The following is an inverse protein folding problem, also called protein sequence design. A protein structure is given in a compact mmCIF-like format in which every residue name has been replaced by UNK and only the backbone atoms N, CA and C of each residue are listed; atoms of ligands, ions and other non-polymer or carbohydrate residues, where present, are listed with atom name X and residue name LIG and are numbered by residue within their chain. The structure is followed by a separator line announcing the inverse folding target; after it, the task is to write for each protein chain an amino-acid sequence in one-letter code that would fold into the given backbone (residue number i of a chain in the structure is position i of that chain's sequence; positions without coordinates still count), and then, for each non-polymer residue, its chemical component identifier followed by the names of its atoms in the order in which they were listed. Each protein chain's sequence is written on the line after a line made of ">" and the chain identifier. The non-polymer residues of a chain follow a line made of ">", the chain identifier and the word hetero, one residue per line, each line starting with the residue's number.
data_IF_592872862415
#
_entry.id   IF_592872862415
#
_cell.length_a   1.000
_cell.length_b   1.000
_cell.length_c   1.000
_cell.angle_alpha   90.00
_cell.angle_beta   90.00
_cell.angle_gamma   90.00
#
_symmetry.space_group_name_H-M   'P 1'
#
loop_
_entity.id
_entity.type
_entity.pdbx_description
1 polymer ?
#
# COMPACT_ATOMS: atom_id res chain seq x y z
N UNK A 1 -6.63 27.45 73.72
CA UNK A 1 -8.00 27.46 72.90
C UNK A 1 -6.84 27.22 71.34
N UNK A 2 -7.50 26.52 70.70
CA UNK A 2 -7.33 25.94 69.10
C UNK A 2 -5.98 26.95 68.17
N UNK A 3 -5.37 26.38 67.62
CA UNK A 3 -5.26 26.76 66.17
C UNK A 3 -4.40 25.77 64.98
N UNK A 4 -4.64 24.05 64.92
CA UNK A 4 -4.22 23.59 64.29
C UNK A 4 -4.15 23.65 62.59
N UNK A 5 -3.68 24.20 61.97
CA UNK A 5 -3.97 24.39 60.77
C UNK A 5 -3.53 23.47 59.95
N UNK A 6 -4.50 22.91 59.35
CA UNK A 6 -3.87 21.55 58.69
C UNK A 6 -3.81 22.21 56.84
N UNK A 7 -2.70 21.59 56.08
CA UNK A 7 -2.29 21.80 55.30
C UNK A 7 -3.20 21.14 54.13
N UNK A 8 -4.39 21.76 53.29
CA UNK A 8 -4.64 21.33 51.63
C UNK A 8 -3.96 20.47 51.26
N UNK A 9 -3.51 19.66 51.09
CA UNK A 9 -2.69 18.43 49.70
C UNK A 9 -3.84 18.52 48.94
N UNK A 10 -3.92 19.37 48.01
CA UNK A 10 -4.45 19.28 46.38
C UNK A 10 -3.95 18.64 45.44
N UNK A 11 -4.23 17.07 45.44
CA UNK A 11 -3.42 16.10 44.74
C UNK A 11 -4.47 16.90 43.20
N UNK A 12 -3.21 17.08 42.49
CA UNK A 12 -3.19 17.48 41.23
C UNK A 12 -2.84 15.94 40.81
N UNK A 13 -4.20 15.32 40.08
CA UNK A 13 -4.05 14.36 39.46
C UNK A 13 -3.32 14.62 38.38
N UNK A 14 -2.43 14.31 37.30
CA UNK A 14 -1.56 14.85 36.36
C UNK A 14 -1.85 13.60 35.35
N UNK A 15 -3.20 13.57 34.42
CA UNK A 15 -3.31 12.94 33.24
C UNK A 15 -2.05 13.12 32.34
N UNK A 16 -1.12 12.32 32.17
CA UNK A 16 -0.55 12.39 31.35
C UNK A 16 -0.92 11.42 30.10
N UNK A 17 -1.11 12.33 29.29
CA UNK A 17 -1.88 11.88 28.02
C UNK A 17 -0.89 11.60 27.09
N UNK A 18 -0.08 10.81 27.43
CA UNK A 18 0.81 10.38 26.62
C UNK A 18 0.80 9.98 25.04
N UNK A 19 0.13 11.42 24.50
CA UNK A 19 0.30 11.04 22.64
C UNK A 19 1.64 10.50 22.43
N UNK A 20 1.05 8.89 22.25
CA UNK A 20 2.07 8.41 21.11
C UNK A 20 1.98 9.02 20.17
N UNK A 21 3.27 9.78 19.74
CA UNK A 21 3.44 10.34 18.30
C UNK A 21 3.62 9.43 16.88
N UNK A 22 2.69 8.58 16.41
CA UNK A 22 3.11 8.58 15.40
C UNK A 22 4.04 9.06 14.53
N UNK A 23 4.85 8.92 13.56
CA UNK A 23 5.10 9.50 12.23
C UNK A 23 4.15 10.20 11.44
N UNK A 24 4.19 11.70 11.70
CA UNK A 24 3.18 12.17 10.68
C UNK A 24 4.24 11.69 9.20
N UNK A 25 3.17 11.31 7.88
CA UNK A 25 3.95 11.82 6.71
C UNK A 25 3.49 12.89 5.66
N UNK A 26 3.58 13.66 5.64
CA UNK A 26 2.96 14.02 3.86
C UNK A 26 2.20 13.46 3.10
N UNK A 27 0.99 13.56 2.60
CA UNK A 27 0.44 12.71 1.44
C UNK A 27 0.97 13.12 0.51
N UNK A 28 1.43 12.22 -0.59
CA UNK A 28 1.97 12.26 -1.86
C UNK A 28 1.54 13.38 -3.00
N UNK A 29 2.40 13.91 -3.75
CA UNK A 29 2.03 15.07 -5.07
C UNK A 29 2.22 14.15 -5.94
N UNK A 30 2.05 14.55 -6.97
CA UNK A 30 1.74 13.71 -8.52
C UNK A 30 2.10 14.55 -9.63
N UNK A 31 2.58 13.77 -10.52
CA UNK A 31 2.59 14.70 -12.01
C UNK A 31 1.12 14.57 -12.25
N UNK A 32 0.32 15.55 -12.91
CA UNK A 32 -0.61 15.37 -13.45
C UNK A 32 -0.46 15.49 -14.99
N UNK A 33 0.25 16.23 -15.46
CA UNK A 33 -0.13 16.76 -16.93
C UNK A 33 1.73 16.85 -16.92
N UNK A 34 2.46 16.32 -18.27
CA UNK A 34 3.83 16.51 -18.65
C UNK A 34 4.17 16.62 -20.04
N UNK A 35 4.71 17.78 -20.76
CA UNK A 35 4.56 17.68 -22.37
C UNK A 35 6.40 18.28 -22.11
N UNK A 36 7.04 17.83 -22.81
CA UNK A 36 8.17 18.19 -23.25
C UNK A 36 9.51 17.44 -21.97
N UNK A 37 10.27 18.56 -22.28
CA UNK A 37 11.84 17.95 -20.97
C UNK A 37 11.39 18.48 -19.82
N UNK A 38 11.29 17.45 -18.96
CA UNK A 38 10.97 17.67 -17.30
C UNK A 38 12.16 17.00 -16.94
N UNK A 39 12.75 17.20 -15.45
CA UNK A 39 13.62 16.65 -14.99
C UNK A 39 13.31 17.11 -13.51
N UNK A 40 13.71 15.22 -12.69
CA UNK A 40 13.34 15.46 -11.40
C UNK A 40 14.69 15.35 -10.64
N UNK A 41 14.85 15.47 -9.34
CA UNK A 41 15.66 15.60 -8.51
C UNK A 41 14.86 15.05 -7.18
N UNK A 42 15.42 13.74 -6.63
CA UNK A 42 14.64 13.14 -5.63
C UNK A 42 15.86 14.19 -4.50
N UNK A 43 15.21 13.90 -3.19
CA UNK A 43 15.98 14.48 -1.86
C UNK A 43 17.01 13.61 -1.88
N UNK A 44 16.98 12.29 -2.37
CA UNK A 44 18.20 11.17 -2.09
C UNK A 44 19.00 11.50 -2.91
N UNK A 45 18.87 11.63 -4.58
CA UNK A 45 20.06 11.99 -5.69
C UNK A 45 20.85 12.97 -5.22
N UNK A 46 22.26 12.90 -5.91
CA UNK A 46 23.12 14.25 -5.89
C UNK A 46 22.42 14.89 -7.32
N UNK A 47 22.02 14.39 -8.56
CA UNK A 47 21.75 14.91 -10.15
C UNK A 47 19.79 15.09 -10.56
N UNK A 48 19.93 15.80 -11.52
CA UNK A 48 18.56 15.82 -12.08
C UNK A 48 18.35 14.48 -13.22
N UNK A 49 17.62 13.98 -13.36
CA UNK A 49 16.89 13.36 -14.47
C UNK A 49 15.77 13.40 -14.55
N UNK A 50 15.83 12.99 -16.23
CA UNK A 50 14.87 12.64 -17.00
C UNK A 50 13.47 12.41 -16.40
N UNK A 51 12.33 13.19 -16.21
CA UNK A 51 11.27 12.59 -16.07
C UNK A 51 9.89 13.04 -17.25
N UNK A 52 9.34 11.61 -17.32
CA UNK A 52 8.47 12.13 -18.79
C UNK A 52 6.81 11.21 -18.42
N UNK A 53 6.70 11.20 -16.90
CA UNK A 53 5.41 9.99 -17.00
C UNK A 53 4.03 11.37 -16.12
N UNK A 54 2.98 10.84 -16.47
CA UNK A 54 2.17 11.15 -15.92
C UNK A 54 1.58 10.06 -14.35
N UNK A 55 1.58 10.30 -13.14
CA UNK A 55 1.35 9.62 -12.66
C UNK A 55 3.07 9.47 -11.78
N UNK A 56 3.92 10.37 -11.86
CA UNK A 56 5.02 9.94 -10.89
C UNK A 56 4.74 10.26 -10.10
N UNK A 57 5.38 10.04 -8.44
CA UNK A 57 5.16 10.17 -7.31
C UNK A 57 6.32 11.47 -6.72
N UNK A 58 5.69 12.14 -5.87
CA UNK A 58 6.70 13.41 -6.09
C UNK A 58 6.64 13.54 -4.76
N UNK A 59 7.63 13.78 -3.68
CA UNK A 59 7.70 13.70 -2.27
C UNK A 59 7.77 15.35 -1.79
N UNK A 60 7.80 15.68 -0.43
CA UNK A 60 8.18 17.19 -0.16
C UNK A 60 9.92 17.65 -0.49
N UNK A 61 10.61 16.81 -0.04
CA UNK A 61 12.23 17.05 -0.37
C UNK A 61 12.46 17.07 -1.87
N UNK A 62 11.79 16.97 -3.33
CA UNK A 62 12.29 16.87 -4.48
C UNK A 62 12.09 18.03 -4.89
N UNK A 63 12.85 17.93 -6.23
CA UNK A 63 13.37 19.25 -6.88
C UNK A 63 12.71 19.07 -8.40
N UNK A 64 12.03 19.35 -9.06
CA UNK A 64 11.68 20.13 -10.69
C UNK A 64 12.63 20.84 -11.31
N UNK A 65 12.78 20.28 -12.39
CA UNK A 65 13.29 21.60 -13.11
C UNK A 65 12.71 21.77 -14.99
N UNK A 66 11.59 22.44 -15.71
CA UNK A 66 11.00 22.40 -16.89
C UNK A 66 12.20 22.92 -17.77
N UNK A 67 12.49 22.68 -19.08
CA UNK A 67 12.58 23.23 -20.13
C UNK A 67 11.57 24.43 -20.16
N UNK A 68 12.26 25.51 -21.22
CA UNK A 68 11.27 26.76 -21.12
C UNK A 68 9.94 26.49 -21.82
N UNK A 69 10.02 25.32 -23.07
CA UNK A 69 8.73 25.33 -23.62
C UNK A 69 8.12 24.04 -23.27
N UNK A 70 8.57 23.27 -22.06
CA UNK A 70 7.98 22.13 -21.52
C UNK A 70 6.56 22.19 -20.73
N UNK A 71 5.76 21.82 -20.12
CA UNK A 71 4.45 22.28 -19.99
C UNK A 71 4.36 21.05 -18.36
N UNK A 72 4.57 21.05 -16.96
CA UNK A 72 4.52 20.40 -16.02
C UNK A 72 3.10 20.72 -15.37
N UNK A 73 2.46 20.08 -14.78
CA UNK A 73 1.43 20.48 -13.84
C UNK A 73 1.67 19.07 -12.60
N UNK A 74 1.55 19.96 -11.28
CA UNK A 74 1.65 18.92 -10.41
C UNK A 74 0.16 18.94 -9.86
N UNK A 75 -0.42 17.99 -9.50
CA UNK A 75 -1.59 17.41 -8.40
C UNK A 75 -0.67 17.25 -6.80
N UNK A 76 -1.43 18.77 -6.01
CA UNK A 76 -0.74 18.46 -4.93
C UNK A 76 -1.58 17.89 -4.07
N UNK A 77 -1.05 17.59 -2.74
CA UNK A 77 -1.01 16.78 -1.83
C UNK A 77 -2.80 17.77 -1.42
N UNK A 78 -3.12 18.43 -1.03
CA UNK A 78 -4.05 19.28 -0.42
C UNK A 78 -5.43 19.16 -1.58
N UNK A 79 -5.04 18.83 -2.97
CA UNK A 79 -5.91 17.92 -4.05
C UNK A 79 -6.36 19.23 -5.30
N UNK A 80 -5.32 20.69 -4.70
CA UNK A 80 -5.38 21.41 -5.97
C UNK A 80 -4.10 21.21 -7.50
N UNK A 81 -4.38 21.43 -8.31
CA UNK A 81 -3.43 21.83 -9.12
C UNK A 81 -2.17 22.89 -9.60
N UNK A 82 -0.70 22.67 -9.18
CA UNK A 82 -0.11 23.47 -9.48
C UNK A 82 0.38 23.61 -10.71
N UNK A 83 0.87 24.15 -11.66
CA UNK A 83 1.64 24.60 -12.77
C UNK A 83 2.92 24.92 -12.53
N UNK A 84 4.36 24.18 -12.81
CA UNK A 84 5.93 24.97 -12.57
C UNK A 84 5.83 25.82 -13.43
N UNK A 85 5.83 27.15 -12.95
CA UNK A 85 5.48 28.35 -13.94
C UNK A 85 7.13 28.67 -14.48
N UNK A 86 8.30 28.80 -13.25
CA UNK A 86 9.64 28.89 -13.49
C UNK A 86 10.26 27.85 -14.42
N UNK A 87 10.76 28.46 -15.82
CA UNK A 87 11.64 27.91 -16.37
C UNK A 87 13.07 27.55 -16.40
N UNK A 88 13.91 26.99 -16.34
CA UNK A 88 15.45 26.45 -16.37
C UNK A 88 15.94 26.44 -15.29
N UNK A 89 14.77 26.98 -13.80
CA UNK A 89 14.87 27.15 -12.51
C UNK A 89 14.86 25.63 -11.52
N UNK A 90 15.56 25.70 -10.54
CA UNK A 90 15.12 24.33 -9.16
C UNK A 90 14.40 24.67 -8.69
N UNK A 91 13.03 24.34 -8.70
CA UNK A 91 12.23 24.35 -7.79
C UNK A 91 12.05 23.07 -6.99
N UNK A 92 11.88 23.59 -5.54
CA UNK A 92 11.59 22.91 -4.66
C UNK A 92 10.01 22.56 -4.59
N UNK A 93 10.16 21.21 -4.18
CA UNK A 93 8.47 20.72 -4.07
C UNK A 93 7.72 21.62 -2.99
N UNK A 94 7.74 21.97 -1.94
CA UNK A 94 7.61 23.13 -1.13
C UNK A 94 7.12 24.52 -1.77
N UNK A 95 7.57 24.75 -2.53
CA UNK A 95 7.50 26.23 -3.49
C UNK A 95 6.52 26.06 -4.20
N UNK A 96 6.05 24.71 -5.12
CA UNK A 96 5.26 24.34 -6.13
C UNK A 96 3.87 23.84 -5.37
N UNK A 97 4.30 22.99 -4.34
CA UNK A 97 2.73 22.81 -3.23
C UNK A 97 3.17 22.81 -1.53
N UNK A 98 2.78 24.37 -1.11
CA UNK A 98 3.00 25.06 -0.59
C UNK A 98 2.38 24.24 1.30
N UNK A 99 1.15 23.83 0.49
CA UNK A 99 0.56 22.57 1.60
C UNK A 99 0.75 20.99 1.56
N UNK A 100 1.20 20.71 2.34
CA UNK A 100 0.85 19.04 2.72
C UNK A 100 0.12 18.66 3.31
N UNK A 101 -0.83 17.70 3.33
CA UNK A 101 -1.95 17.04 4.25
C UNK A 101 -0.99 16.19 5.06
N UNK A 102 -0.87 16.39 5.98
CA UNK A 102 -0.04 15.38 7.58
C UNK A 102 -1.08 14.44 7.08
N UNK A 103 -1.06 12.85 7.07
CA UNK A 103 -1.56 11.85 7.18
C UNK A 103 -0.65 11.27 8.08
N UNK A 104 -1.09 10.74 9.78
CA UNK A 104 -0.56 9.90 10.62
C UNK A 104 -0.30 8.62 9.95
N UNK A 105 0.73 8.54 9.27
CA UNK A 105 1.41 7.23 8.67
C UNK A 105 2.17 6.59 9.47
N UNK A 106 1.16 5.50 10.59
CA UNK A 106 1.22 4.51 10.75
C UNK A 106 2.04 3.37 9.56
N UNK A 107 3.32 3.58 9.28
CA UNK A 107 4.25 3.24 8.66
C UNK A 107 4.58 1.73 8.85
N UNK A 108 5.16 0.79 8.35
CA UNK A 108 4.73 -0.74 8.29
C UNK A 108 4.95 -1.94 9.36
N UNK A 109 4.18 -2.16 10.00
CA UNK A 109 4.85 -3.30 11.12
C UNK A 109 4.37 -4.40 10.21
N UNK A 110 5.00 -5.60 11.03
CA UNK A 110 5.80 -6.37 10.00
C UNK A 110 4.54 -7.34 9.64
N UNK A 111 5.05 -7.97 8.64
CA UNK A 111 4.48 -9.47 7.67
C UNK A 111 4.58 -10.20 9.29
N UNK A 112 3.09 -10.70 9.49
CA UNK A 112 2.82 -11.26 11.06
C UNK A 112 3.21 -12.83 10.57
N UNK A 113 2.21 -13.20 8.93
CA UNK A 113 2.28 -14.19 8.35
C UNK A 113 2.40 -14.34 6.80
N UNK A 114 3.30 -15.28 6.62
CA UNK A 114 3.76 -15.67 5.42
C UNK A 114 2.98 -16.47 4.36
N UNK A 115 1.69 -16.23 3.39
CA UNK A 115 0.94 -17.25 2.83
C UNK A 115 1.42 -17.20 1.47
N UNK A 116 0.63 -17.64 0.07
CA UNK A 116 0.09 -17.58 -0.84
C UNK A 116 1.33 -17.92 -1.40
N UNK A 117 2.32 -19.14 -0.91
CA UNK A 117 3.76 -19.76 -1.53
C UNK A 117 3.00 -21.24 -2.13
N UNK A 118 1.92 -21.51 -1.43
CA UNK A 118 1.46 -23.22 -2.19
C UNK A 118 0.86 -22.81 -3.21
N UNK A 119 1.25 -23.24 -4.36
CA UNK A 119 0.17 -23.58 -5.72
C UNK A 119 -0.69 -24.34 -5.59
N UNK A 120 -0.42 -25.14 -4.41
CA UNK A 120 -1.24 -26.55 -4.66
C UNK A 120 -2.85 -26.45 -3.83
N UNK A 121 -3.05 -25.55 -3.55
CA UNK A 121 -4.09 -25.50 -2.76
C UNK A 121 -4.79 -23.71 -3.29
N UNK A 122 -5.99 -23.35 -2.62
CA UNK A 122 -7.01 -22.31 -3.17
C UNK A 122 -6.22 -21.38 -1.70
N UNK A 123 -5.20 -20.99 -1.87
CA UNK A 123 -4.68 -19.40 -0.99
C UNK A 123 -5.88 -18.56 -0.92
N UNK A 124 -6.16 -17.60 -0.42
CA UNK A 124 -6.84 -16.41 -0.33
C UNK A 124 -5.72 -15.44 -0.84
N UNK A 125 -6.67 -15.09 -2.01
CA UNK A 125 -5.77 -13.48 -2.26
C UNK A 125 -6.05 -12.36 -1.67
N UNK A 126 -7.33 -11.96 -2.29
CA UNK A 126 -8.32 -11.00 -1.69
C UNK A 126 -9.82 -11.19 -1.19
N UNK A 127 -10.55 -10.44 -0.64
CA UNK A 127 -9.70 -9.69 0.28
C UNK A 127 -9.37 -10.15 1.88
N UNK A 128 -7.46 -9.98 1.75
CA UNK A 128 -7.48 -10.38 2.67
C UNK A 128 -6.30 -9.62 3.81
N UNK A 129 -6.23 -9.80 4.91
CA UNK A 129 -5.58 -8.94 5.94
C UNK A 129 -5.90 -7.62 5.51
N UNK A 130 -7.12 -7.18 5.83
CA UNK A 130 -7.57 -5.51 4.82
C UNK A 130 -8.79 -5.22 5.88
N UNK A 131 -8.86 -4.36 5.74
CA UNK A 131 -10.28 -3.21 6.30
C UNK A 131 -11.08 -3.06 4.66
N UNK A 132 -12.38 -3.30 4.70
CA UNK A 132 -13.62 -3.36 3.64
C UNK A 132 -14.06 -1.96 4.09
N UNK A 133 -14.26 -0.84 2.71
CA UNK A 133 -15.09 -0.11 3.01
C UNK A 133 -16.77 -0.24 2.27
N UNK A 134 -16.67 -2.15 1.27
CA UNK A 134 -17.94 -2.31 0.67
C UNK A 134 -18.16 -3.52 1.61
N UNK A 135 -19.76 -3.66 1.66
CA UNK A 135 -20.70 -4.96 2.52
C UNK A 135 -20.33 -6.24 1.45
N UNK A 136 -19.89 -5.69 0.06
CA UNK A 136 -20.37 -6.95 -1.18
C UNK A 136 -18.97 -7.46 -1.99
N UNK A 137 -17.55 -7.63 -0.79
CA UNK A 137 -16.16 -7.29 -1.04
C UNK A 137 -16.08 -8.66 -2.28
N UNK A 138 -15.65 -8.81 -2.99
CA UNK A 138 -15.54 -10.14 -4.38
C UNK A 138 -14.31 -10.87 -3.31
N UNK A 139 -14.41 -12.32 -3.59
CA UNK A 139 -13.16 -13.22 -2.96
C UNK A 139 -12.30 -13.29 -4.02
N UNK A 140 -11.41 -13.39 -3.65
CA UNK A 140 -10.47 -13.95 -4.97
C UNK A 140 -9.37 -14.61 -4.36
N UNK A 141 -9.22 -16.37 -5.20
CA UNK A 141 -7.93 -17.20 -4.57
C UNK A 141 -7.22 -17.48 -5.58
N UNK A 142 -6.37 -18.16 -5.26
CA UNK A 142 -5.52 -18.91 -6.29
C UNK A 142 -5.59 -20.48 -7.25
N UNK A 143 -6.44 -20.43 -8.02
CA UNK A 143 -6.99 -21.22 -8.68
C UNK A 143 -5.65 -22.87 -8.69
N UNK A 144 -6.37 -23.70 -8.27
CA UNK A 144 -5.86 -25.11 -8.38
C UNK A 144 -5.56 -25.87 -9.45
N UNK A 145 -4.60 -26.61 -9.46
CA UNK A 145 -4.19 -27.56 -11.14
C UNK A 145 -5.22 -28.46 -10.66
N UNK A 146 -6.41 -28.70 -11.88
CA UNK A 146 -7.55 -30.14 -12.17
C UNK A 146 -8.85 -29.98 -11.24
N UNK A 147 -8.43 -29.03 -10.09
CA UNK A 147 -9.89 -28.32 -10.13
C UNK A 147 -10.94 -27.73 -10.95
N UNK A 148 -12.14 -28.11 -10.96
CA UNK A 148 -13.03 -27.36 -11.56
C UNK A 148 -14.31 -27.17 -10.60
N UNK A 149 -14.54 -26.96 -9.44
CA UNK A 149 -14.89 -26.32 -8.74
C UNK A 149 -14.65 -25.89 -7.24
N UNK A 150 -15.36 -24.97 -7.18
CA UNK A 150 -14.21 -24.32 -5.56
C UNK A 150 -15.87 -24.23 -4.67
N UNK A 151 -15.87 -24.98 -3.29
CA UNK A 151 -16.82 -24.80 -2.15
C UNK A 151 -16.03 -23.38 -1.10
N UNK A 152 -16.96 -21.90 -1.42
CA UNK A 152 -16.04 -21.18 -0.59
C UNK A 152 -16.98 -20.94 0.55
N UNK A 153 -16.53 -20.81 2.10
CA UNK A 153 -17.32 -20.10 3.11
C UNK A 153 -17.07 -19.08 3.82
N UNK A 154 -17.74 -18.38 3.99
CA UNK A 154 -17.37 -16.83 4.60
C UNK A 154 -17.52 -16.97 6.44
N UNK A 155 -17.19 -17.41 7.07
CA UNK A 155 -16.51 -17.64 8.97
C UNK A 155 -16.63 -16.25 9.47
N UNK A 156 -17.39 -16.09 10.34
CA UNK A 156 -16.96 -15.32 11.86
C UNK A 156 -16.96 -15.66 13.40
N UNK A 157 -16.57 -15.30 13.98
CA UNK A 157 -16.32 -15.32 15.49
C UNK A 157 -17.69 -16.49 16.17
N UNK A 158 -18.44 -16.48 15.17
CA UNK A 158 -19.96 -17.16 15.83
C UNK A 158 -20.25 -18.50 14.99
N UNK A 159 -19.40 -18.65 13.73
CA UNK A 159 -19.08 -20.16 12.69
C UNK A 159 -19.79 -19.58 11.44
N UNK A 160 -19.97 -20.66 10.52
CA UNK A 160 -20.10 -19.99 9.04
C UNK A 160 -21.42 -19.20 9.02
N UNK A 161 -21.38 -18.38 7.94
CA UNK A 161 -22.39 -17.65 8.17
C UNK A 161 -22.65 -17.45 6.40
N UNK A 162 -21.83 -17.95 5.55
CA UNK A 162 -22.40 -18.21 3.81
C UNK A 162 -21.43 -19.26 3.47
N UNK A 163 -22.69 -19.90 2.59
CA UNK A 163 -21.19 -20.54 1.98
C UNK A 163 -21.73 -20.83 0.08
N UNK A 164 -20.97 -20.91 -0.64
CA UNK A 164 -21.56 -21.21 -2.17
C UNK A 164 -20.66 -22.16 -2.81
N UNK A 165 -20.62 -22.55 -3.96
CA UNK A 165 -20.20 -23.85 -4.80
C UNK A 165 -20.12 -22.93 -6.26
N UNK A 166 -18.87 -22.95 -6.77
CA UNK A 166 -18.67 -21.97 -8.02
C UNK A 166 -17.36 -22.61 -8.67
N UNK A 167 -17.43 -22.40 -10.13
CA UNK A 167 -16.53 -22.82 -11.20
C UNK A 167 -15.49 -22.22 -11.20
N UNK A 168 -15.30 -20.61 -11.08
CA UNK A 168 -14.35 -19.76 -11.15
C UNK A 168 -13.30 -18.91 -9.76
N UNK A 169 -12.00 -18.76 -9.60
CA UNK A 169 -11.43 -18.38 -8.67
C UNK A 169 -11.81 -17.27 -7.91
N UNK A 170 -13.26 -16.91 -8.45
CA UNK A 170 -13.54 -15.20 -7.08
C UNK A 170 -14.82 -15.50 -7.40
N UNK A 171 -15.63 -14.77 -6.51
CA UNK A 171 -17.24 -15.03 -5.99
C UNK A 171 -17.15 -13.68 -4.80
N UNK A 172 -18.49 -12.91 -5.58
CA UNK A 172 -18.77 -11.70 -4.65
C UNK A 172 -19.59 -12.39 -3.51
N UNK A 173 -19.58 -11.86 -2.50
CA UNK A 173 -20.41 -11.87 -1.54
C UNK A 173 -21.46 -10.57 -1.50
N UNK A 174 -22.78 -11.80 -1.06
CA UNK A 174 -23.93 -11.21 -1.80
C UNK A 174 -24.32 -9.68 -0.76
N UNK A 175 -23.89 -9.59 0.68
CA UNK A 175 -24.04 -9.36 1.94
C UNK A 175 -25.61 -9.62 2.38
N UNK A 176 -25.65 -11.35 2.04
CA UNK A 176 -26.86 -11.75 2.81
C UNK A 176 -26.37 -12.92 3.38
N UNK A 177 -26.37 -13.16 4.37
CA UNK A 177 -26.22 -12.28 5.34
C UNK A 177 -25.75 -11.06 5.42
N UNK A 178 -26.28 -10.12 6.20
CA UNK A 178 -25.18 -8.50 5.76
C UNK A 178 -23.55 -8.70 6.96
N UNK A 179 -23.10 -8.41 6.52
CA UNK A 179 -21.56 -8.20 6.86
C UNK A 179 -21.32 -7.19 8.18
N UNK A 180 -21.50 -7.34 9.49
CA UNK A 180 -21.38 -6.48 10.81
C UNK A 180 -20.11 -5.63 10.85
N UNK A 181 -20.27 -4.27 11.09
CA UNK A 181 -19.09 -3.69 10.83
C UNK A 181 -18.35 -4.06 12.09
N UNK A 182 -16.25 -3.73 12.29
CA UNK A 182 -15.65 -4.17 13.30
C UNK A 182 -15.60 -5.81 13.91
N UNK A 183 -16.95 -6.58 12.74
CA UNK A 183 -16.09 -8.42 13.09
C UNK A 183 -15.17 -8.44 12.00
N UNK A 184 -14.48 -9.62 12.35
CA UNK A 184 -13.54 -9.95 11.40
C UNK A 184 -14.01 -11.56 11.00
N UNK A 185 -13.73 -11.33 9.82
CA UNK A 185 -14.03 -13.06 8.41
C UNK A 185 -12.90 -13.53 8.29
N UNK A 186 -13.10 -14.51 8.36
CA UNK A 186 -12.05 -15.28 7.43
C UNK A 186 -12.83 -16.09 6.28
N UNK A 187 -12.04 -16.94 5.46
CA UNK A 187 -12.62 -17.52 4.79
C UNK A 187 -11.80 -18.39 4.38
N UNK A 188 -12.51 -19.90 3.74
CA UNK A 188 -12.02 -20.99 3.40
C UNK A 188 -12.83 -21.25 2.27
N UNK A 189 -11.83 -21.95 1.47
CA UNK A 189 -11.88 -22.57 0.28
C UNK A 189 -11.59 -24.03 0.32
N UNK A 190 -12.14 -24.38 -0.29
CA UNK A 190 -11.97 -26.04 -0.56
C UNK A 190 -12.37 -26.41 -1.68
N UNK A 191 -11.16 -27.24 -2.77
CA UNK A 191 -11.82 -27.63 -3.95
C UNK A 191 -12.42 -29.39 -4.05
N UNK A 192 -13.07 -29.57 -5.68
CA UNK A 192 -13.89 -30.73 -5.71
C UNK A 192 -13.10 -31.86 -5.58
N UNK A 193 -11.51 -31.65 -5.95
CA UNK A 193 -10.27 -32.20 -5.65
C UNK A 193 -9.79 -32.59 -3.74
N UNK A 194 -10.56 -32.23 -3.02
CA UNK A 194 -10.04 -32.24 -1.87
C UNK A 194 -9.09 -31.17 -1.16
N UNK A 195 -8.58 -30.24 -1.86
CA UNK A 195 -7.25 -29.40 -1.42
C UNK A 195 -8.14 -28.01 -0.90
N UNK A 196 -7.46 -27.55 0.37
CA UNK A 196 -8.38 -26.85 1.31
C UNK A 196 -7.46 -25.04 1.35
N UNK A 197 -7.76 -24.39 1.33
CA UNK A 197 -6.84 -23.23 1.88
C UNK A 197 -6.67 -23.09 3.30
N UNK A 198 -7.35 -23.76 4.32
CA UNK A 198 -6.90 -24.20 5.67
C UNK A 198 -5.10 -24.84 5.84
N UNK A 199 -5.14 -26.05 4.43
CA UNK A 199 -3.40 -26.12 4.57
C UNK A 199 -2.79 -24.95 4.45
N UNK A 200 -3.00 -23.88 4.74
CA UNK A 200 -2.10 -22.27 4.46
C UNK A 200 -1.43 -22.38 6.26
N UNK A 201 -0.28 -22.46 6.92
CA UNK A 201 0.25 -22.38 7.28
C UNK A 201 -0.45 -21.03 8.24
N UNK A 202 -0.38 -19.91 7.57
CA UNK A 202 -0.78 -18.43 7.83
C UNK A 202 -1.95 -17.92 8.79
N UNK A 203 -1.42 -16.82 9.45
CA UNK A 203 -2.36 -16.40 9.98
C UNK A 203 -3.20 -15.29 10.11
N UNK A 204 -4.15 -14.37 10.77
CA UNK A 204 -4.36 -13.04 10.38
C UNK A 204 -4.98 -12.32 8.87
N UNK A 205 -5.19 -13.44 8.20
CA UNK A 205 -5.68 -13.35 6.80
C UNK A 205 -7.35 -12.89 6.94
N UNK A 206 -7.80 -12.29 8.14
CA UNK A 206 -9.35 -11.73 8.16
C UNK A 206 -9.26 -10.57 6.94
N UNK A 207 -10.73 -10.64 6.87
CA UNK A 207 -11.01 -8.76 6.54
C UNK A 207 -12.41 -8.87 7.62
N UNK A 208 -12.33 -6.81 7.68
CA UNK A 208 -12.77 -6.83 8.55
C UNK A 208 -13.83 -5.17 7.89
N UNK A 209 -14.98 -5.53 8.44
CA UNK A 209 -15.84 -3.98 7.13
C UNK A 209 -15.27 -2.99 8.22
N UNK A 210 -15.22 -1.56 7.29
CA UNK A 210 -15.40 -0.27 8.72
C UNK A 210 -16.99 -0.09 9.57
N UNK A 211 -16.75 -0.09 10.38
CA UNK A 211 -17.55 0.78 11.49
C UNK A 211 -18.29 2.10 10.23
N UNK A 212 -19.50 2.50 10.76
CA UNK A 212 -20.04 4.15 10.04
C UNK A 212 -19.18 5.05 9.87
N UNK A 213 -18.63 5.04 10.85
CA UNK A 213 -18.00 6.48 11.10
C UNK A 213 -16.97 6.53 10.31
N UNK A 214 -15.92 5.54 10.56
CA UNK A 214 -14.65 5.35 9.58
C UNK A 214 -15.00 5.38 7.73
N UNK A 215 -16.20 4.69 7.36
CA UNK A 215 -16.10 4.37 6.28
C UNK A 215 -16.81 5.88 5.86
N UNK A 216 -17.96 6.35 6.09
CA UNK A 216 -17.96 7.54 5.93
C UNK A 216 -17.47 8.78 5.75
N UNK A 217 -16.24 8.93 6.73
CA UNK A 217 -14.92 9.97 6.71
C UNK A 217 -13.65 9.25 5.62
N UNK A 218 -13.56 7.96 5.43
CA UNK A 218 -12.96 7.37 4.22
C UNK A 218 -14.03 7.39 2.52
N UNK A 219 -14.94 7.67 2.74
CA UNK A 219 -15.98 7.91 1.58
C UNK A 219 -15.85 9.44 1.29
N UNK A 220 -16.19 10.23 1.99
CA UNK A 220 -15.59 11.80 2.04
C UNK A 220 -14.32 12.06 1.33
N UNK A 221 -13.20 11.42 1.77
CA UNK A 221 -12.07 11.88 0.98
C UNK A 221 -11.91 11.16 -0.02
N UNK A 222 -12.59 9.51 -0.83
CA UNK A 222 -12.75 9.31 -2.02
C UNK A 222 -13.76 10.14 -3.09
N UNK A 223 -14.24 10.49 -2.72
CA UNK A 223 -15.63 11.28 -3.04
C UNK A 223 -14.49 12.91 -3.60
N UNK A 224 -13.65 13.48 -2.65
CA UNK A 224 -12.71 14.39 -2.87
C UNK A 224 -11.80 14.40 -4.18
N UNK A 225 -11.13 12.71 -3.63
CA UNK A 225 -10.29 12.99 -4.99
C UNK A 225 -10.57 12.88 -6.23
N UNK A 226 -12.44 11.76 -6.58
CA UNK A 226 -12.56 11.58 -7.21
C UNK A 226 -13.72 12.68 -8.47
N UNK A 227 -13.94 13.78 -7.59
CA UNK A 227 -14.32 15.23 -7.73
C UNK A 227 -13.15 16.13 -8.11
N UNK A 228 -12.22 16.16 -7.68
CA UNK A 228 -11.39 17.02 -8.13
C UNK A 228 -10.77 16.74 -9.67
N UNK A 229 -10.37 18.03 -10.07
CA UNK A 229 -10.04 18.25 -11.70
C UNK A 229 -8.50 17.58 -11.64
N UNK A 230 -8.55 16.25 -11.88
CA UNK A 230 -6.92 15.05 -12.23
C UNK A 230 -7.31 14.66 -13.43
N UNK A 231 -6.13 13.86 -13.84
CA UNK A 231 -6.43 12.52 -15.06
C UNK A 231 -6.66 11.52 -14.05
N UNK A 232 -7.40 10.90 -14.69
CA UNK A 232 -8.06 9.26 -14.10
C UNK A 232 -7.32 8.84 -13.33
N UNK A 233 -6.05 8.31 -13.93
CA UNK A 233 -4.75 8.32 -14.05
C UNK A 233 -4.29 8.48 -12.57
N UNK A 234 -4.03 9.23 -12.14
CA UNK A 234 -3.58 10.17 -10.91
C UNK A 234 -4.77 10.35 -9.93
N UNK A 235 -5.90 10.42 -10.30
CA UNK A 235 -7.03 10.03 -9.87
C UNK A 235 -6.97 8.37 -8.65
N UNK A 236 -6.67 7.40 -9.47
CA UNK A 236 -6.64 6.11 -8.86
C UNK A 236 -5.56 5.85 -8.53
N UNK A 237 -3.99 6.42 -8.51
CA UNK A 237 -2.66 6.53 -7.89
C UNK A 237 -2.65 7.46 -6.75
N UNK A 238 -4.04 8.26 -7.03
CA UNK A 238 -4.16 8.79 -5.38
C UNK A 238 -4.97 7.94 -4.54
N UNK A 239 -5.62 7.45 -5.12
CA UNK A 239 -6.97 6.39 -4.37
C UNK A 239 -5.91 5.29 -3.63
N UNK A 240 -5.61 4.83 -4.59
CA UNK A 240 -4.56 3.44 -4.26
C UNK A 240 -3.63 3.93 -3.42
N UNK A 241 -2.92 4.98 -3.47
CA UNK A 241 -1.65 5.66 -2.66
C UNK A 241 -2.67 5.80 -0.93
N UNK A 242 -3.75 6.42 -0.81
CA UNK A 242 -5.00 6.72 0.00
C UNK A 242 -5.04 5.38 0.48
N UNK A 243 -5.73 4.77 0.19
CA UNK A 243 -6.26 2.87 0.96
C UNK A 243 -4.94 2.24 1.63
N UNK A 244 -4.12 2.65 0.80
CA UNK A 244 -2.53 1.46 1.22
C UNK A 244 -2.11 2.41 2.82
N UNK A 245 -2.59 3.51 2.77
CA UNK A 245 -1.96 4.86 4.07
C UNK A 245 -3.21 4.86 5.10
N UNK A 246 -4.23 4.27 4.66
CA UNK A 246 -5.62 4.31 5.43
C UNK A 246 -5.19 3.31 6.98
N UNK A 247 -5.00 3.48 8.31
CA UNK A 247 -4.91 2.94 9.36
C UNK A 247 -6.58 3.80 10.31
N UNK A 248 -7.05 2.44 11.06
CA UNK A 248 -8.05 2.96 12.00
C UNK A 248 -7.61 3.59 13.22
N UNK A 249 -8.13 4.76 13.68
CA UNK A 249 -7.82 5.61 14.49
C UNK A 249 -7.98 4.99 16.14
N UNK A 250 -9.03 4.78 15.82
CA UNK A 250 -9.89 3.71 17.27
C UNK A 250 -9.66 2.36 17.25
N UNK A 251 -8.16 1.23 16.92
CA UNK A 251 -8.38 -0.08 16.72
C UNK A 251 -8.59 -0.75 17.77
N UNK A 252 -9.09 -0.63 19.39
CA UNK A 252 -9.78 -1.10 20.22
C UNK A 252 -11.14 -1.34 19.64
N UNK A 253 -11.80 -0.83 18.55
CA UNK A 253 -13.23 -0.34 18.62
C UNK A 253 -13.55 -1.81 17.55
N UNK A 254 -12.08 -2.59 16.91
CA UNK A 254 -12.20 -3.76 16.03
C UNK A 254 -11.56 -4.61 16.88
N UNK A 255 -11.75 -4.79 18.18
CA UNK A 255 -11.00 -5.88 19.09
C UNK A 255 -9.47 -5.85 18.58
N UNK A 256 -8.23 -5.01 18.01
CA UNK A 256 -7.25 -5.10 17.61
C UNK A 256 -6.22 -4.25 18.49
N UNK A 257 -5.16 -4.60 18.88
CA UNK A 257 -3.94 -4.16 19.24
C UNK A 257 -3.48 -2.83 18.45
N UNK A 258 -2.79 -2.12 18.87
CA UNK A 258 -2.39 -0.65 18.37
C UNK A 258 -1.21 -1.30 17.22
N UNK A 259 -0.38 -2.83 17.56
CA UNK A 259 0.33 -3.68 16.69
C UNK A 259 -0.24 -4.32 15.45
N UNK A 260 -1.34 -4.72 16.16
CA UNK A 260 -1.94 -5.74 14.89
C UNK A 260 -3.22 -4.70 13.77
N UNK A 261 -2.97 -3.64 14.83
CA UNK A 261 -4.25 -2.74 13.54
C UNK A 261 -3.03 -2.13 12.44
N UNK A 262 -1.97 -1.72 12.73
CA UNK A 262 -0.75 -1.45 11.40
C UNK A 262 -0.65 -2.29 10.62
N UNK A 263 -1.35 -3.75 10.72
CA UNK A 263 -1.25 -4.50 9.59
C UNK A 263 -2.13 -4.57 8.57
N UNK A 264 -3.15 -3.87 9.05
CA UNK A 264 -4.94 -3.77 8.39
C UNK A 264 -4.68 -2.47 7.55
N UNK A 265 -5.04 -2.35 6.30
CA UNK A 265 -5.86 -1.18 5.72
C UNK A 265 -6.54 -1.48 4.50
N UNK A 266 -6.85 -0.70 3.74
CA UNK A 266 -7.77 -0.52 2.81
C UNK A 266 -7.04 -0.98 1.19
N UNK A 267 -6.66 -2.44 1.37
CA UNK A 267 -5.80 -2.98 0.58
C UNK A 267 -6.42 -3.72 -0.10
N UNK A 268 -7.76 -4.18 0.12
CA UNK A 268 -8.04 -4.30 -1.57
C UNK A 268 -9.06 -3.50 -2.64
N UNK A 269 -9.19 -2.64 -1.75
CA UNK A 269 -9.70 -1.48 -2.97
C UNK A 269 -8.80 -0.59 -2.89
N UNK A 270 -7.24 -0.66 -2.76
CA UNK A 270 -6.26 -0.31 -3.67
C UNK A 270 -5.73 -1.22 -4.88
N UNK A 271 -5.73 -2.05 -4.70
CA UNK A 271 -5.73 -3.50 -5.58
C UNK A 271 -7.06 -3.62 -6.36
N UNK A 272 -7.80 -3.21 -6.10
CA UNK A 272 -9.08 -3.06 -6.99
C UNK A 272 -9.33 -1.80 -8.16
N UNK A 273 -8.25 -0.50 -7.42
CA UNK A 273 -8.48 0.34 -8.19
C UNK A 273 -6.98 0.52 -9.11
N UNK A 274 -5.96 -0.27 -9.02
CA UNK A 274 -4.57 -0.46 -9.64
C UNK A 274 -5.31 -1.69 -10.80
N UNK A 275 -5.69 -2.93 -10.51
CA UNK A 275 -6.47 -3.72 -11.75
C UNK A 275 -7.47 -3.36 -12.79
N UNK A 276 -8.45 -2.26 -11.93
CA UNK A 276 -8.72 -1.17 -13.06
C UNK A 276 -7.80 -0.17 -13.72
N UNK A 277 -7.27 -0.48 -13.43
CA UNK A 277 -6.34 0.92 -14.46
C UNK A 277 -5.34 -0.08 -15.27
N UNK A 278 -4.93 -1.06 -15.12
CA UNK A 278 -4.61 -2.33 -16.01
C UNK A 278 -5.51 -2.54 -17.05
N UNK A 279 -6.78 -2.86 -16.39
CA UNK A 279 -7.42 -3.28 -17.77
C UNK A 279 -7.98 -2.18 -18.11
N UNK A 280 -7.75 -0.58 -17.96
CA UNK A 280 -8.53 -0.03 -18.83
C UNK A 280 -6.83 0.23 -20.05
N UNK A 281 -5.77 -0.69 -19.71
CA UNK A 281 -4.31 -0.15 -20.67
C UNK A 281 -3.45 0.30 -19.86
N UNK A 282 -3.59 0.94 -18.88
CA UNK A 282 -2.75 2.23 -18.13
C UNK A 282 -1.69 0.86 -17.48
N UNK A 283 -0.81 0.49 -18.06
CA UNK A 283 0.44 -0.19 -17.72
C UNK A 283 1.59 0.71 -17.53
N UNK A 284 2.25 0.20 -16.40
CA UNK A 284 3.45 1.06 -15.60
C UNK A 284 4.26 0.04 -14.93
N UNK A 285 5.78 0.62 -14.98
CA UNK A 285 6.07 0.34 -13.52
C UNK A 285 6.11 0.03 -12.59
N UNK A 286 5.61 1.52 -11.90
CA UNK A 286 4.96 1.97 -10.92
C UNK A 286 3.66 1.40 -10.63
N UNK A 287 2.90 0.76 -11.06
CA UNK A 287 1.31 0.18 -10.93
C UNK A 287 1.92 -0.98 -10.57
N UNK A 288 2.74 -2.14 -11.35
CA UNK A 288 3.24 -3.29 -11.00
C UNK A 288 3.63 -3.56 -9.27
N UNK A 289 4.81 -2.26 -9.54
CA UNK A 289 5.65 -2.40 -8.20
C UNK A 289 4.28 -2.06 -6.86
N UNK A 290 3.53 -1.53 -7.06
CA UNK A 290 2.42 -0.84 -6.11
C UNK A 290 1.49 -2.46 -5.81
N UNK A 291 1.55 -3.05 -6.88
CA UNK A 291 0.70 -3.89 -6.86
C UNK A 291 1.41 -5.51 -5.81
N UNK A 292 2.87 -5.27 -5.95
CA UNK A 292 3.70 -6.17 -5.55
C UNK A 292 3.84 -5.57 -4.25
N UNK A 293 4.40 -4.56 -3.93
CA UNK A 293 3.94 -3.47 -2.30
C UNK A 293 2.16 -4.24 -1.81
N UNK A 294 1.54 -3.93 -2.17
CA UNK A 294 0.04 -4.47 -1.47
C UNK A 294 0.51 -5.78 -1.17
N UNK A 295 -0.04 -6.99 -2.10
CA UNK A 295 0.51 -7.79 -2.05
C UNK A 295 1.46 -8.63 -1.19
N UNK A 296 2.59 -7.91 -1.08
CA UNK A 296 3.49 -8.45 -0.66
C UNK A 296 3.04 -7.76 1.22
N UNK A 297 2.70 -7.10 1.59
CA UNK A 297 1.65 -6.01 2.50
C UNK A 297 0.81 -7.47 2.99
N UNK A 298 -0.14 -8.09 2.20
CA UNK A 298 -1.30 -8.58 2.35
C UNK A 298 -0.74 -9.82 3.02
N UNK A 299 0.44 -10.50 2.62
CA UNK A 299 1.38 -11.58 2.92
C UNK A 299 1.02 -12.67 2.17
N UNK A 300 0.89 -12.10 0.69
CA UNK A 300 0.52 -13.24 -0.77
C UNK A 300 1.24 -13.34 -1.52
N UNK A 301 2.78 -14.27 -1.07
CA UNK A 301 3.90 -14.14 -1.70
C UNK A 301 4.06 -13.96 -3.15
N UNK A 302 3.13 -15.28 -3.78
CA UNK A 302 3.65 -15.65 -5.29
C UNK A 302 2.39 -14.32 -6.08
N UNK A 303 1.51 -13.73 -5.61
CA UNK A 303 1.04 -12.50 -6.46
C UNK A 303 2.26 -11.74 -6.16
N UNK A 304 2.59 -11.40 -5.30
CA UNK A 304 3.48 -10.05 -5.18
C UNK A 304 4.86 -10.30 -5.90
N UNK A 305 5.59 -11.82 -6.06
CA UNK A 305 6.38 -11.66 -7.09
C UNK A 305 6.29 -11.72 -8.30
N UNK A 306 4.95 -12.20 -8.57
CA UNK A 306 4.76 -12.12 -9.92
C UNK A 306 4.55 -10.63 -10.41
N UNK A 307 3.85 -9.43 -9.21
CA UNK A 307 3.61 -7.81 -9.59
C UNK A 307 4.54 -7.54 -9.92
N UNK A 308 5.37 -7.90 -9.03
CA UNK A 308 7.04 -7.07 -9.52
C UNK A 308 8.01 -7.47 -10.76
N UNK A 309 7.68 -8.65 -11.30
CA UNK A 309 8.36 -9.28 -12.30
C UNK A 309 7.47 -8.54 -13.03
N UNK A 310 6.22 -8.44 -13.81
CA UNK A 310 5.36 -7.68 -14.19
C UNK A 310 6.00 -5.96 -14.10
N UNK A 311 6.43 -6.11 -13.04
CA UNK A 311 7.16 -4.54 -13.03
C UNK A 311 8.18 -4.17 -13.92
N UNK A 312 9.28 -5.19 -14.14
CA UNK A 312 10.29 -5.47 -14.54
C UNK A 312 9.79 -5.20 -16.03
N UNK A 313 9.08 -6.42 -16.50
CA UNK A 313 8.60 -6.58 -18.25
C UNK A 313 8.48 -5.21 -18.69
N UNK A 314 7.91 -4.02 -17.64
CA UNK A 314 6.60 -2.64 -18.29
C UNK A 314 8.17 -1.74 -17.71
N UNK A 315 9.41 -2.20 -18.14
CA UNK A 315 10.08 -0.94 -17.74
C UNK A 315 10.60 -0.92 -19.42
N UNK A 316 10.86 0.25 -20.07
CA UNK A 316 11.20 0.74 -21.44
C UNK A 316 12.01 1.91 -21.84
N UNK A 317 12.36 2.63 -20.61
CA UNK A 317 13.53 3.76 -20.28
C UNK A 317 14.96 4.00 -19.20
N UNK A 318 15.24 4.46 -19.16
CA UNK A 318 16.05 5.34 -18.45
C UNK A 318 15.55 5.75 -17.12
N UNK A 319 14.78 6.74 -17.59
CA UNK A 319 13.22 7.39 -17.20
C UNK A 319 12.48 6.22 -16.23
N UNK A 320 12.55 5.29 -16.12
CA UNK A 320 12.22 3.78 -15.27
C UNK A 320 13.29 3.43 -14.31
N UNK A 321 14.10 3.82 -14.58
CA UNK A 321 15.28 3.30 -13.57
C UNK A 321 15.21 3.06 -12.22
N UNK A 322 14.23 4.36 -11.33
CA UNK A 322 13.94 4.25 -10.20
C UNK A 322 12.83 3.10 -10.08
N UNK A 323 12.14 2.98 -10.67
CA UNK A 323 10.93 2.16 -10.85
C UNK A 323 11.60 1.07 -10.86
N UNK A 324 12.67 0.61 -11.58
CA UNK A 324 13.06 -0.93 -11.33
C UNK A 324 13.95 -1.22 -10.12
N UNK A 325 14.69 -0.08 -10.00
CA UNK A 325 15.58 -0.49 -8.62
C UNK A 325 14.79 -0.53 -7.48
N UNK A 326 13.36 0.04 -7.29
CA UNK A 326 12.31 0.00 -6.41
C UNK A 326 12.12 -1.13 -6.49
N UNK A 327 11.87 -1.51 -7.39
CA UNK A 327 11.14 -3.03 -7.99
C UNK A 327 12.12 -4.34 -6.95
N UNK A 328 13.12 -4.32 -8.12
CA UNK A 328 14.36 -5.42 -7.23
C UNK A 328 14.64 -5.01 -5.86
N UNK A 329 14.54 -3.99 -5.17
CA UNK A 329 14.34 -3.90 -3.80
C UNK A 329 13.56 -4.69 -3.28
N UNK A 330 12.01 -4.30 -3.70
CA UNK A 330 10.74 -5.14 -3.41
C UNK A 330 10.91 -6.30 -2.99
N UNK A 331 11.29 -7.50 -4.16
CA UNK A 331 11.82 -8.53 -4.61
C UNK A 331 13.31 -8.50 -3.71
N UNK A 332 13.95 -8.39 -2.99
CA UNK A 332 14.66 -8.34 -2.31
C UNK A 332 14.04 -8.72 -0.61
N UNK A 333 13.70 -7.82 -0.16
CA UNK A 333 12.52 -8.41 0.24
C UNK A 333 11.96 -9.32 1.00
N UNK A 334 10.91 -9.38 -0.48
CA UNK A 334 9.92 -10.98 -0.50
C UNK A 334 10.98 -11.83 -0.36
N UNK A 335 12.24 -12.17 -0.98
CA UNK A 335 13.23 -13.28 -0.94
C UNK A 335 13.30 -13.19 0.18
N UNK A 336 13.99 -12.22 1.50
CA UNK A 336 14.38 -12.35 2.39
C UNK A 336 13.34 -12.89 3.34
N UNK A 337 12.09 -12.38 3.40
CA UNK A 337 11.22 -12.62 4.30
C UNK A 337 10.41 -14.20 4.23
N UNK A 338 10.83 -14.91 2.78
CA UNK A 338 10.75 -16.18 2.07
C UNK A 338 11.81 -16.86 2.72
N UNK A 339 13.13 -16.49 3.53
CA UNK A 339 14.04 -17.35 3.56
C UNK A 339 15.04 -17.84 2.49
N UNK A 340 14.50 -16.92 0.82
CA UNK A 340 15.44 -17.28 0.09
C UNK A 340 16.62 -16.14 0.20
N UNK A 341 17.55 -16.87 1.02
CA UNK A 341 18.71 -15.74 1.16
C UNK A 341 19.50 -15.22 0.01
N UNK A 342 19.93 -16.50 -1.10
CA UNK A 342 20.41 -16.47 -2.16
C UNK A 342 19.57 -15.21 -2.99
N UNK A 343 18.63 -15.75 -3.70
CA UNK A 343 17.86 -14.87 -3.99
C UNK A 343 17.84 -13.15 -3.38
N UNK A 344 17.48 -13.15 -2.49
CA UNK A 344 17.50 -11.74 -1.51
C UNK A 344 18.64 -11.22 -2.17
N UNK A 345 19.89 -12.05 -1.62
CA UNK A 345 21.19 -11.33 -1.84
C UNK A 345 20.98 -10.85 -2.97
N UNK A 346 20.99 -11.31 -4.37
CA UNK A 346 21.04 -11.30 -5.94
C UNK A 346 20.30 -9.96 -6.01
N UNK A 347 18.76 -9.54 -5.77
CA UNK A 347 17.87 -8.68 -6.21
C UNK A 347 18.37 -7.77 -5.28
N UNK A 348 18.71 -7.47 -4.01
CA UNK A 348 19.17 -6.31 -3.56
C UNK A 348 20.34 -5.79 -3.85
N UNK A 349 21.36 -6.75 -4.22
CA UNK A 349 22.80 -6.68 -5.35
C UNK A 349 22.15 -5.19 -6.89
N UNK A 350 21.34 -6.02 -7.34
CA UNK A 350 21.27 -5.18 -8.60
C UNK A 350 20.10 -4.17 -8.03
N UNK A 351 19.38 -3.98 -7.09
CA UNK A 351 18.47 -3.35 -6.65
C UNK A 351 19.76 -1.84 -6.34
N UNK A 352 21.01 -2.15 -5.66
CA UNK A 352 22.28 -1.19 -5.03
C UNK A 352 23.13 -0.62 -6.76
N UNK A 353 23.09 -1.61 -7.73
CA UNK A 353 24.02 -1.25 -8.72
C UNK A 353 22.63 -0.21 -9.51
N UNK A 354 21.35 -0.39 -9.58
CA UNK A 354 20.50 0.43 -9.51
C UNK A 354 20.45 1.93 -9.27
N UNK A 355 20.67 1.93 -7.70
CA UNK A 355 20.33 3.32 -6.99
C UNK A 355 21.68 3.64 -6.88
N UNK A 356 23.00 2.88 -7.23
CA UNK A 356 24.33 3.60 -7.84
C UNK A 356 24.36 4.54 -8.75
N UNK A 357 23.71 3.76 -10.21
CA UNK A 357 23.24 4.36 -11.35
C UNK A 357 22.79 5.88 -11.35
N UNK A 358 21.67 5.75 -10.17
CA UNK A 358 20.69 6.79 -10.18
C UNK A 358 21.73 8.32 -8.82
N UNK A 359 22.63 7.36 -8.70
CA UNK A 359 23.55 8.77 -8.07
C UNK A 359 22.37 8.87 -6.41
N UNK A 360 21.78 7.44 -6.30
CA UNK A 360 21.02 7.60 -4.92
C UNK A 360 21.84 7.10 -3.62
N UNK A 361 21.51 7.65 -2.07
CA UNK A 361 21.98 7.96 -1.39
C UNK A 361 21.47 6.55 -0.54
N UNK A 362 20.43 5.48 -1.60
CA UNK A 362 19.50 4.35 -0.84
C UNK A 362 20.71 3.16 -1.05
N UNK A 363 21.47 3.17 -2.16
CA UNK A 363 22.66 2.30 -2.49
C UNK A 363 23.35 2.33 -1.39
N UNK A 364 23.24 3.37 -0.23
CA UNK A 364 24.41 3.31 1.18
C UNK A 364 23.73 2.04 2.26
N UNK A 365 22.39 2.57 2.39
CA UNK A 365 21.69 1.93 3.17
C UNK A 365 21.53 -0.14 2.41
N UNK A 366 21.82 -0.06 1.73
CA UNK A 366 21.44 -1.65 1.05
C UNK A 366 22.78 -2.32 1.74
N UNK A 367 24.03 -1.46 1.16
CA UNK A 367 25.06 -2.17 2.12
C UNK A 367 24.98 -2.88 3.40
N UNK A 368 24.19 -2.61 4.26
CA UNK A 368 23.90 -3.14 5.37
C UNK A 368 22.84 -4.31 5.62
N UNK A 369 22.11 -4.55 4.10
CA UNK A 369 20.99 -5.32 4.06
C UNK A 369 21.97 -6.61 3.27
N UNK A 370 22.50 -6.57 2.40
CA UNK A 370 23.20 -7.78 2.02
C UNK A 370 24.52 -7.93 2.77
N UNK A 371 25.13 -7.41 3.66
CA UNK A 371 26.64 -7.66 4.61
C UNK A 371 25.94 -8.39 5.29
N UNK A 372 24.34 -8.32 5.80
CA UNK A 372 23.51 -9.23 7.31
C UNK A 372 23.36 -10.58 6.46
N UNK A 373 23.10 -10.65 5.03
CA UNK A 373 22.69 -11.86 4.04
C UNK A 373 24.00 -12.53 4.32
N UNK A 374 24.94 -12.00 4.04
CA UNK A 374 26.19 -12.64 3.35
C UNK A 374 27.10 -13.33 5.14
N UNK A 375 26.26 -13.01 6.18
CA UNK A 375 26.93 -13.91 7.50
C UNK A 375 25.84 -14.57 7.97
#
# INVERSE_FOLDING_TARGET
>A
MSRFRKPLIALLSLVVVAAQRGSAIAQTAYINEIKGKVELKRKTWSEFRPVNRVGTQLSDGDQLRRASSAVVIIACPNGKKQPVRLAEERLGLKQICPQWKVVISKGPPPLISIGGVNAQIPYLISPRRTLLLSSTPTLQWHPVPGATQYTVQVISPKGTVWQTQVKEPQVTYPNQPALQPGIPYSVVIQTNTGKSSQSETSTGTEFILLRDTEAKAVQAEVQQILQGNLSDEVKALKLAAYYRNYGVTQPSAYGLSEKTANGYRLSAEAIAALETLIAQGKRSPLIYRTLGDLYLQTGVMNPAENAYLRAIETVQSLEDLEEWSLTLYGLGELYEVTQNLQQALIFYSQAKAGFILLNDRRAEGLNRDIGRLKK
#
